data_IF_476063670444
#
_entry.id   IF_476063670444
#
_cell.length_a   1.000
_cell.length_b   1.000
_cell.length_c   1.000
_cell.angle_alpha   90.00
_cell.angle_beta   90.00
_cell.angle_gamma   90.00
#
_symmetry.space_group_name_H-M   'P 1'
#
loop_
_entity.id
_entity.type
_entity.pdbx_description
1 polymer ?
#
# COMPACT_ATOMS: atom_id res chain seq x y z
N UNK A 1 -46.46 -32.80 36.39
CA UNK A 1 -45.89 -31.59 36.02
C UNK A 1 -45.04 -30.79 36.17
N UNK A 2 -43.30 -30.99 35.45
CA UNK A 2 -42.35 -30.76 35.67
C UNK A 2 -41.52 -30.93 34.49
N UNK A 3 -41.89 -31.09 33.45
CA UNK A 3 -41.68 -31.25 32.03
C UNK A 3 -41.51 -29.73 31.05
N UNK A 4 -42.70 -29.20 31.12
CA UNK A 4 -43.02 -28.19 30.49
C UNK A 4 -42.22 -26.89 30.41
N UNK A 5 -42.01 -26.68 31.61
CA UNK A 5 -41.28 -25.42 32.08
C UNK A 5 -39.64 -25.14 31.76
N UNK A 6 -39.34 -26.68 30.96
CA UNK A 6 -37.55 -26.37 30.68
C UNK A 6 -37.72 -26.01 29.29
N UNK A 7 -38.64 -25.93 28.73
CA UNK A 7 -38.83 -26.00 26.91
C UNK A 7 -38.82 -24.44 26.68
N UNK A 8 -39.58 -23.73 27.72
CA UNK A 8 -39.35 -22.48 27.32
C UNK A 8 -38.16 -21.26 27.28
N UNK A 9 -37.37 -21.52 28.16
CA UNK A 9 -35.90 -20.70 28.48
C UNK A 9 -34.94 -21.51 27.43
N UNK A 10 -35.18 -21.91 26.08
CA UNK A 10 -34.30 -22.21 25.51
C UNK A 10 -34.40 -21.08 24.26
N UNK A 11 -35.67 -20.65 24.06
CA UNK A 11 -35.63 -19.47 22.59
C UNK A 11 -35.16 -18.29 22.76
N UNK A 12 -34.75 -18.17 24.20
CA UNK A 12 -34.29 -16.21 24.35
C UNK A 12 -32.98 -16.36 24.11
N UNK A 13 -32.03 -17.26 23.64
CA UNK A 13 -30.87 -17.36 23.03
C UNK A 13 -30.46 -16.98 21.64
N UNK A 14 -31.34 -17.13 20.64
CA UNK A 14 -31.33 -16.93 19.21
C UNK A 14 -31.81 -15.68 18.74
N UNK A 15 -31.83 -14.86 19.51
CA UNK A 15 -32.30 -13.06 19.58
C UNK A 15 -31.01 -12.19 18.85
N UNK A 16 -29.78 -12.52 19.09
CA UNK A 16 -28.70 -12.15 19.36
C UNK A 16 -28.33 -11.17 18.21
N UNK A 17 -28.25 -11.79 17.16
CA UNK A 17 -27.74 -11.40 15.55
C UNK A 17 -28.84 -10.58 14.69
N UNK A 18 -30.28 -10.95 15.19
CA UNK A 18 -31.60 -10.73 14.02
C UNK A 18 -31.45 -8.69 14.58
N UNK A 19 -30.56 -8.45 16.01
CA UNK A 19 -31.35 -7.71 16.82
C UNK A 19 -30.21 -6.23 15.91
N UNK A 20 -28.81 -6.39 15.77
CA UNK A 20 -27.89 -5.75 15.01
C UNK A 20 -28.11 -5.48 13.91
N UNK A 21 -28.55 -6.68 13.24
CA UNK A 21 -29.30 -6.30 11.90
C UNK A 21 -30.13 -5.45 11.45
N UNK A 22 -31.47 -5.89 11.93
CA UNK A 22 -32.40 -4.62 12.35
C UNK A 22 -31.87 -3.02 12.26
N UNK A 23 -31.16 -2.87 13.40
CA UNK A 23 -30.77 -2.14 13.87
C UNK A 23 -29.87 -1.14 12.78
N UNK A 24 -28.96 -1.63 12.36
CA UNK A 24 -28.56 -0.97 11.23
C UNK A 24 -29.64 -0.68 10.26
N UNK A 25 -29.92 -1.79 10.15
CA UNK A 25 -30.95 -1.53 8.86
C UNK A 25 -32.00 0.00 8.88
N UNK A 26 -32.33 0.52 10.01
CA UNK A 26 -33.15 1.43 10.61
C UNK A 26 -32.34 2.37 10.81
N UNK A 27 -31.10 2.44 11.29
CA UNK A 27 -30.58 3.47 11.22
C UNK A 27 -29.83 4.11 9.65
N UNK A 28 -29.31 3.04 8.57
CA UNK A 28 -29.63 3.53 7.47
C UNK A 28 -30.89 4.24 6.67
N UNK A 29 -32.23 3.72 7.09
CA UNK A 29 -33.88 4.33 6.91
C UNK A 29 -33.73 5.76 7.71
N UNK A 30 -33.09 5.89 8.09
CA UNK A 30 -33.43 7.28 8.91
C UNK A 30 -32.80 8.00 8.91
N UNK A 31 -31.54 8.24 8.15
CA UNK A 31 -30.37 9.32 7.82
C UNK A 31 -31.26 9.74 6.80
N UNK A 32 -31.30 11.08 6.83
CA UNK A 32 -31.86 11.90 5.78
C UNK A 32 -30.59 12.52 4.99
N UNK A 33 -29.64 13.37 5.69
CA UNK A 33 -29.09 14.75 5.59
C UNK A 33 -27.12 13.98 5.23
N UNK A 34 -26.63 13.98 4.90
CA UNK A 34 -25.08 13.98 4.16
C UNK A 34 -24.04 13.62 5.15
N UNK A 35 -24.48 14.53 6.57
CA UNK A 35 -24.21 14.44 7.81
C UNK A 35 -24.37 13.51 8.56
N UNK A 36 -25.67 12.98 8.44
CA UNK A 36 -26.22 11.71 8.85
C UNK A 36 -25.88 10.82 8.23
N UNK A 37 -25.82 10.53 7.24
CA UNK A 37 -25.69 9.21 6.36
C UNK A 37 -24.09 9.11 6.60
N UNK A 38 -23.26 10.18 6.44
CA UNK A 38 -21.76 9.49 7.11
C UNK A 38 -21.76 9.19 8.45
N UNK A 39 -22.92 9.55 9.43
CA UNK A 39 -22.53 9.19 11.10
C UNK A 39 -22.70 7.56 10.57
N UNK A 40 -23.92 7.52 10.36
CA UNK A 40 -24.53 5.89 10.45
C UNK A 40 -23.43 4.70 9.56
N UNK A 41 -22.07 5.68 8.29
CA UNK A 41 -21.66 5.02 8.08
C UNK A 41 -20.61 4.08 9.03
N UNK A 42 -20.02 5.55 9.81
CA UNK A 42 -19.01 5.49 10.86
C UNK A 42 -19.47 4.87 12.20
N UNK A 43 -21.14 4.73 12.32
CA UNK A 43 -21.19 4.06 13.20
C UNK A 43 -20.79 2.38 13.42
N UNK A 44 -21.35 1.93 12.23
CA UNK A 44 -21.14 0.78 11.82
C UNK A 44 -20.23 0.13 11.18
N UNK A 45 -18.93 1.17 11.05
CA UNK A 45 -17.50 0.82 10.70
C UNK A 45 -17.12 -0.57 11.75
N UNK A 46 -16.36 -1.53 10.85
CA UNK A 46 -15.55 -2.80 11.67
C UNK A 46 -15.07 -2.71 12.67
N UNK A 47 -14.72 -3.51 13.85
CA UNK A 47 -13.75 -3.09 14.86
C UNK A 47 -12.41 -3.86 14.71
N UNK A 48 -12.54 -4.75 13.79
CA UNK A 48 -11.52 -5.46 13.27
C UNK A 48 -10.23 -4.90 12.60
N UNK A 49 -8.79 -5.27 12.81
CA UNK A 49 -7.57 -4.20 12.83
C UNK A 49 -7.40 -3.18 13.02
N UNK A 50 -8.43 -2.76 13.93
CA UNK A 50 -8.34 -1.16 14.93
C UNK A 50 -9.03 -0.14 13.74
N UNK A 51 -9.80 -0.26 13.15
CA UNK A 51 -10.64 0.51 12.02
C UNK A 51 -11.36 1.76 13.14
N UNK A 52 -12.47 1.05 13.66
CA UNK A 52 -13.19 1.54 14.43
C UNK A 52 -12.39 2.88 15.75
N UNK A 53 -11.61 2.10 15.68
CA UNK A 53 -10.34 2.64 17.30
C UNK A 53 -9.61 3.60 16.38
N UNK A 54 -9.49 3.70 14.80
CA UNK A 54 -8.30 4.52 14.11
C UNK A 54 -8.95 5.52 13.32
N UNK A 55 -10.13 5.30 13.25
CA UNK A 55 -11.08 6.08 12.63
C UNK A 55 -11.15 7.91 13.11
N UNK A 56 -10.97 8.36 14.15
CA UNK A 56 -11.42 9.48 14.85
C UNK A 56 -9.97 10.13 14.42
N UNK A 57 -9.22 9.53 14.45
CA UNK A 57 -7.09 10.29 13.93
C UNK A 57 -7.76 10.30 12.29
N UNK A 58 -8.05 9.09 11.21
CA UNK A 58 -8.23 9.40 10.33
C UNK A 58 -9.07 10.40 9.96
N UNK A 59 -10.20 10.91 10.19
CA UNK A 59 -11.20 12.04 9.63
C UNK A 59 -10.20 13.18 10.05
N UNK A 60 -9.82 13.33 11.45
CA UNK A 60 -9.10 14.67 11.98
C UNK A 60 -8.28 14.86 11.05
N UNK A 61 -7.16 13.81 10.40
CA UNK A 61 -5.93 14.19 9.16
C UNK A 61 -6.81 14.85 7.71
N UNK A 62 -8.41 14.09 7.53
CA UNK A 62 -9.02 14.19 6.15
C UNK A 62 -9.35 15.79 6.36
N UNK A 63 -10.07 16.02 7.71
CA UNK A 63 -10.20 17.52 7.56
C UNK A 63 -9.61 18.34 7.37
N UNK A 64 -8.18 18.46 8.31
CA UNK A 64 -6.99 18.88 8.31
C UNK A 64 -6.18 19.19 7.19
N UNK A 65 -6.50 17.99 6.29
CA UNK A 65 -6.22 18.18 4.84
C UNK A 65 -6.58 18.59 3.76
N UNK A 66 -7.67 17.84 3.42
CA UNK A 66 -8.61 18.21 2.30
C UNK A 66 -10.12 18.93 2.22
N UNK A 67 -10.88 18.50 3.92
CA UNK A 67 -11.76 19.05 4.22
C UNK A 67 -13.00 18.18 4.36
N UNK A 68 -14.14 17.82 5.20
CA UNK A 68 -15.18 16.84 4.83
C UNK A 68 -16.21 18.33 4.54
N UNK A 69 -16.46 18.29 3.14
CA UNK A 69 -17.41 19.43 2.56
C UNK A 69 -18.85 18.45 2.09
N UNK A 70 -19.23 19.09 1.66
CA UNK A 70 -20.68 18.64 1.34
C UNK A 70 -20.56 17.81 -0.38
N UNK A 71 -19.35 18.08 -1.02
CA UNK A 71 -18.83 17.70 -2.01
C UNK A 71 -17.98 15.98 -1.65
N UNK A 72 -17.45 16.36 -0.77
CA UNK A 72 -16.74 14.99 -0.33
C UNK A 72 -17.88 13.85 0.13
N UNK A 73 -18.42 14.71 1.22
CA UNK A 73 -20.04 13.87 1.73
C UNK A 73 -20.61 13.11 0.87
N UNK A 74 -21.04 14.05 -0.65
CA UNK A 74 -22.04 13.07 -1.70
C UNK A 74 -21.32 12.29 -2.16
N UNK A 75 -20.12 12.09 -2.56
CA UNK A 75 -19.25 11.78 -2.97
C UNK A 75 -19.13 10.36 -1.92
N UNK A 76 -19.17 10.41 -1.09
CA UNK A 76 -18.93 8.83 0.26
C UNK A 76 -20.57 8.66 0.74
N UNK A 77 -20.97 8.98 0.12
CA UNK A 77 -22.90 8.65 0.06
C UNK A 77 -23.10 7.94 -1.21
N UNK A 78 -22.93 8.26 -2.32
CA UNK A 78 -22.89 8.03 -3.71
C UNK A 78 -21.68 6.35 -3.78
N UNK A 79 -21.25 6.45 -3.20
CA UNK A 79 -19.70 5.36 -3.51
C UNK A 79 -19.96 4.20 -1.96
N UNK A 80 -19.88 4.61 -0.75
CA UNK A 80 -20.46 3.88 -0.40
C UNK A 80 -21.61 3.83 0.79
N UNK A 81 -22.50 4.36 1.03
CA UNK A 81 -23.68 4.41 1.28
C UNK A 81 -24.63 3.06 0.97
N UNK A 82 -25.03 3.54 -0.28
CA UNK A 82 -25.41 2.15 -1.82
C UNK A 82 -24.91 1.12 -1.89
N UNK A 83 -23.50 0.89 -1.05
CA UNK A 83 -22.93 -0.42 -1.86
C UNK A 83 -23.16 -1.30 -0.27
N UNK A 84 -23.16 -1.08 0.77
CA UNK A 84 -23.25 -1.52 1.99
C UNK A 84 -21.78 -2.42 2.43
N UNK A 85 -20.94 -1.32 1.85
CA UNK A 85 -19.42 -2.12 2.02
C UNK A 85 -19.20 -1.49 3.67
N UNK A 86 -18.89 -2.17 5.04
CA UNK A 86 -19.10 -1.88 5.85
C UNK A 86 -17.33 -1.00 5.91
N UNK A 87 -16.30 -1.50 5.11
CA UNK A 87 -14.99 -1.05 4.82
C UNK A 87 -14.62 0.18 4.66
N UNK A 88 -15.77 0.35 3.48
CA UNK A 88 -16.05 1.21 2.22
C UNK A 88 -15.89 2.87 2.91
N UNK A 89 -16.17 3.48 4.28
CA UNK A 89 -15.71 5.13 4.61
C UNK A 89 -14.62 4.68 5.43
N UNK A 90 -13.38 3.76 5.70
CA UNK A 90 -12.18 3.40 6.36
C UNK A 90 -11.67 3.84 4.85
N UNK A 91 -11.37 2.85 3.63
CA UNK A 91 -10.39 3.26 2.52
C UNK A 91 -11.12 4.35 1.96
N UNK A 92 -12.26 4.99 1.67
CA UNK A 92 -12.61 6.06 1.29
C UNK A 92 -12.07 7.28 1.50
N UNK A 93 -11.93 7.43 3.14
CA UNK A 93 -11.02 8.69 3.86
C UNK A 93 -9.71 8.26 3.59
N UNK A 94 -8.74 7.38 3.61
CA UNK A 94 -7.84 6.74 3.42
C UNK A 94 -7.34 6.87 2.03
N UNK A 95 -7.94 6.89 1.14
CA UNK A 95 -7.78 7.27 -0.62
C UNK A 95 -7.57 8.32 -0.47
N UNK A 96 -8.43 9.48 0.23
CA UNK A 96 -8.88 10.87 0.15
C UNK A 96 -7.50 11.60 0.43
N UNK A 97 -7.20 11.09 1.51
CA UNK A 97 -5.82 11.40 2.37
C UNK A 97 -4.85 11.16 1.47
N UNK A 98 -4.44 9.92 0.97
CA UNK A 98 -3.17 9.49 0.11
C UNK A 98 -3.08 10.22 -1.05
N UNK A 99 -4.29 10.75 -1.70
CA UNK A 99 -4.50 11.45 -3.56
C UNK A 99 -4.07 12.81 -2.87
N UNK A 100 -4.73 13.57 -1.89
CA UNK A 100 -3.63 14.66 -1.10
C UNK A 100 -2.24 14.60 -0.90
N UNK A 101 -2.31 13.61 0.35
CA UNK A 101 -0.75 13.65 0.10
C UNK A 101 0.36 13.21 -0.97
N UNK A 102 -0.59 12.97 -1.99
CA UNK A 102 0.18 12.17 -3.32
C UNK A 102 0.79 13.46 -3.95
N UNK A 103 0.01 14.43 -4.04
CA UNK A 103 -0.15 15.65 -4.71
C UNK A 103 0.42 16.55 -4.04
N UNK A 104 0.27 16.64 -3.03
CA UNK A 104 1.98 17.94 -1.87
C UNK A 104 3.11 17.23 -2.18
N UNK A 105 3.09 15.81 -2.64
CA UNK A 105 4.47 15.37 -2.58
C UNK A 105 4.79 15.18 -4.46
N UNK A 106 4.49 15.68 -4.77
CA UNK A 106 4.60 15.83 -6.47
C UNK A 106 4.76 17.55 -6.49
N UNK A 107 4.27 18.33 -5.74
CA UNK A 107 5.08 19.67 -5.18
C UNK A 107 5.92 20.05 -4.64
N UNK A 108 6.74 19.15 -3.95
CA UNK A 108 7.52 19.61 -2.90
C UNK A 108 8.82 18.37 -3.53
N UNK A 109 9.84 18.67 -3.97
CA UNK A 109 11.03 18.45 -4.89
C UNK A 109 11.86 17.03 -3.78
N UNK A 110 11.76 17.30 -2.36
CA UNK A 110 12.54 16.34 -1.65
C UNK A 110 11.36 15.65 -1.00
N UNK A 111 10.27 15.90 -0.96
CA UNK A 111 9.42 14.77 -0.97
C UNK A 111 9.50 13.45 -2.25
N UNK A 112 9.47 14.31 -3.56
CA UNK A 112 9.16 13.42 -4.51
C UNK A 112 10.83 12.48 -4.40
N UNK A 113 11.78 13.16 -4.16
CA UNK A 113 13.20 12.40 -4.36
C UNK A 113 13.14 11.21 -3.24
N UNK A 114 12.39 11.23 -1.91
CA UNK A 114 12.49 10.60 -1.57
C UNK A 114 11.44 9.07 -1.71
N UNK A 115 10.60 9.35 -2.19
CA UNK A 115 9.57 8.29 -2.54
C UNK A 115 10.04 7.78 -3.88
N UNK A 116 10.72 8.53 -4.84
CA UNK A 116 11.38 7.82 -5.73
C UNK A 116 12.39 6.67 -5.40
N UNK A 117 13.39 7.39 -4.69
CA UNK A 117 14.27 6.36 -4.02
C UNK A 117 13.72 5.52 -2.85
N UNK A 118 12.57 5.18 -2.30
CA UNK A 118 12.30 4.79 -1.56
C UNK A 118 11.62 3.42 -2.76
N UNK A 119 11.22 3.76 -3.71
CA UNK A 119 10.62 2.89 -4.78
C UNK A 119 11.68 2.15 -5.42
N UNK A 120 12.76 2.73 -6.05
CA UNK A 120 14.30 2.35 -6.42
C UNK A 120 14.62 1.38 -5.11
N UNK A 121 14.96 1.38 -4.19
CA UNK A 121 15.18 0.45 -3.15
C UNK A 121 14.37 -0.74 -2.57
N UNK A 122 12.94 -0.70 -3.33
CA UNK A 122 11.77 -1.51 -2.77
C UNK A 122 12.18 -2.64 -4.21
N UNK A 123 12.22 -1.60 -5.58
CA UNK A 123 12.24 -2.60 -6.53
C UNK A 123 13.47 -3.45 -6.95
N UNK A 124 15.09 -2.69 -6.35
CA UNK A 124 15.93 -3.36 -6.19
C UNK A 124 15.88 -4.67 -5.46
N UNK A 125 15.36 -4.24 -4.55
CA UNK A 125 15.29 -5.79 -3.28
C UNK A 125 14.83 -6.60 -4.02
N UNK A 126 12.99 -6.01 -4.26
CA UNK A 126 12.36 -7.71 -5.18
C UNK A 126 12.94 -8.25 -5.97
N UNK A 127 13.64 -7.30 -7.12
CA UNK A 127 13.92 -7.91 -8.38
C UNK A 127 15.39 -9.47 -7.83
N UNK A 128 15.95 -8.38 -6.43
CA UNK A 128 17.21 -9.38 -6.05
C UNK A 128 16.41 -10.54 -5.16
N UNK A 129 15.66 -10.46 -4.63
CA UNK A 129 15.12 -11.90 -3.96
C UNK A 129 14.59 -12.40 -4.96
N UNK A 130 14.20 -12.44 -5.85
CA UNK A 130 13.23 -13.36 -6.84
C UNK A 130 14.79 -14.42 -7.32
N UNK A 131 15.60 -13.43 -8.15
CA UNK A 131 17.12 -13.60 -8.52
C UNK A 131 17.93 -14.77 -7.49
N UNK A 132 17.86 -14.40 -6.28
CA UNK A 132 18.03 -15.47 -5.00
C UNK A 132 17.32 -16.44 -4.84
N UNK A 133 16.11 -16.47 -4.80
CA UNK A 133 15.45 -17.43 -4.71
C UNK A 133 15.11 -18.36 -5.99
N UNK A 134 15.46 -18.23 -6.96
CA UNK A 134 15.32 -19.23 -8.31
C UNK A 134 16.74 -19.31 -8.61
N UNK A 135 18.08 -19.27 -7.93
CA UNK A 135 19.38 -19.38 -7.97
C UNK A 135 19.76 -20.02 -6.83
N UNK A 136 19.34 -21.03 -6.14
CA UNK A 136 19.23 -21.10 -4.64
C UNK A 136 20.67 -22.19 -4.54
N UNK A 137 21.29 -22.49 -5.61
CA UNK A 137 22.35 -23.76 -5.16
C UNK A 137 23.58 -22.42 -5.48
N UNK A 138 23.67 -21.19 -5.93
CA UNK A 138 24.45 -20.60 -6.93
C UNK A 138 24.08 -18.95 -5.97
N UNK A 139 23.37 -18.66 -5.10
CA UNK A 139 23.17 -17.29 -4.52
C UNK A 139 24.62 -17.09 -4.46
N UNK A 140 25.17 -17.42 -3.65
CA UNK A 140 26.93 -16.64 -3.42
C UNK A 140 27.24 -16.27 -4.68
N UNK A 141 27.28 -16.52 -6.28
CA UNK A 141 28.28 -15.90 -6.53
C UNK A 141 27.04 -15.21 -7.60
N UNK A 142 25.67 -14.96 -7.61
CA UNK A 142 24.70 -14.15 -8.18
C UNK A 142 24.74 -13.06 -7.33
N UNK A 143 24.69 -12.92 -5.72
CA UNK A 143 25.28 -11.91 -5.04
C UNK A 143 26.50 -11.07 -5.47
N UNK A 144 27.63 -11.61 -5.08
CA UNK A 144 28.71 -10.76 -5.80
C UNK A 144 28.75 -10.07 -6.81
N UNK A 145 27.96 -10.89 -8.43
CA UNK A 145 27.34 -10.37 -9.49
C UNK A 145 26.70 -9.10 -9.21
N UNK A 146 25.45 -9.39 -8.88
CA UNK A 146 24.59 -8.32 -8.35
C UNK A 146 24.94 -7.05 -8.38
N UNK A 147 25.95 -7.05 -6.97
CA UNK A 147 27.00 -6.25 -6.15
C UNK A 147 27.50 -5.68 -6.96
N UNK A 148 28.25 -6.23 -7.97
CA UNK A 148 29.73 -5.54 -8.69
C UNK A 148 28.70 -4.75 -10.06
N UNK A 149 27.59 -5.25 -10.17
CA UNK A 149 26.94 -4.68 -11.18
C UNK A 149 25.71 -3.21 -10.73
N UNK A 150 25.72 -3.67 -9.70
CA UNK A 150 25.17 -2.17 -8.67
C UNK A 150 26.19 -1.05 -8.77
N UNK A 151 27.70 -1.52 -8.13
CA UNK A 151 28.17 -0.68 -7.79
C UNK A 151 29.06 -0.14 -9.21
N UNK A 152 29.14 -0.84 -10.10
CA UNK A 152 29.58 0.10 -11.70
C UNK A 152 28.62 0.65 -11.83
N UNK A 153 27.07 0.29 -12.01
CA UNK A 153 26.15 1.44 -12.71
C UNK A 153 26.29 2.34 -11.81
N UNK A 154 26.49 2.80 -10.21
CA UNK A 154 26.34 3.38 -9.24
C UNK A 154 27.96 4.86 -10.22
N UNK A 155 28.94 3.79 -10.21
CA UNK A 155 30.00 4.89 -10.75
C UNK A 155 29.51 5.88 -11.84
N UNK A 156 29.15 4.48 -12.94
CA UNK A 156 28.57 5.04 -14.53
C UNK A 156 28.16 6.33 -14.10
N UNK A 157 26.57 6.16 -13.72
CA UNK A 157 25.54 7.47 -13.38
C UNK A 157 26.86 8.60 -12.50
N UNK A 158 27.71 8.48 -11.58
CA UNK A 158 28.19 9.55 -11.47
C UNK A 158 29.41 10.49 -12.34
N UNK A 159 30.00 9.42 -13.15
CA UNK A 159 30.66 9.54 -14.52
C UNK A 159 29.68 9.91 -15.66
N UNK A 160 28.58 10.60 -15.60
CA UNK A 160 27.60 10.65 -16.46
C UNK A 160 26.93 10.09 -17.64
N UNK A 161 27.13 8.70 -17.27
CA UNK A 161 26.05 7.77 -18.10
C UNK A 161 25.29 7.38 -18.09
N UNK A 162 24.15 7.43 -19.22
CA UNK A 162 22.65 8.05 -19.29
C UNK A 162 21.88 6.59 -18.55
N UNK A 163 20.83 6.60 -18.09
CA UNK A 163 19.97 5.48 -17.94
C UNK A 163 19.82 4.55 -18.16
N UNK A 164 20.10 5.36 -20.19
CA UNK A 164 18.77 4.01 -21.63
C UNK A 164 20.79 3.36 -21.79
N UNK A 165 21.75 4.07 -21.75
CA UNK A 165 23.22 3.42 -22.01
C UNK A 165 23.34 2.26 -21.18
N UNK A 166 23.25 1.95 -19.37
CA UNK A 166 23.24 1.47 -18.78
C UNK A 166 22.30 0.19 -18.85
N UNK A 167 21.03 0.21 -19.14
CA UNK A 167 20.06 -0.38 -19.94
C UNK A 167 20.58 -1.10 -21.40
N UNK A 168 21.05 -0.19 -21.96
CA UNK A 168 21.83 -1.04 -23.47
C UNK A 168 23.62 -1.95 -22.86
N UNK A 169 23.76 -1.62 -22.41
CA UNK A 169 24.87 -2.14 -21.87
C UNK A 169 24.86 -3.75 -21.32
N UNK A 170 24.08 -3.54 -20.19
CA UNK A 170 23.52 -4.84 -19.72
C UNK A 170 22.69 -5.98 -20.54
N UNK A 171 21.87 -5.23 -21.44
CA UNK A 171 21.53 -6.22 -22.75
C UNK A 171 22.31 -6.66 -23.33
N UNK A 172 23.01 -6.21 -23.60
CA UNK A 172 24.23 -6.52 -24.81
C UNK A 172 25.23 -7.59 -24.36
N UNK A 173 25.23 -7.55 -22.59
CA UNK A 173 26.23 -8.91 -22.47
C UNK A 173 25.97 -9.83 -22.46
N UNK A 174 27.02 -10.59 -23.24
CA UNK A 174 26.82 -12.07 -23.37
C UNK A 174 27.10 -13.19 -22.13
N UNK A 175 26.72 -14.21 -22.65
CA UNK A 175 26.65 -15.26 -21.31
C UNK A 175 25.17 -15.44 -20.58
N UNK A 176 24.45 -14.31 -20.64
CA UNK A 176 23.67 -13.93 -19.53
C UNK A 176 22.16 -14.96 -21.04
N UNK A 177 21.15 -15.69 -20.10
CA UNK A 177 19.70 -16.05 -20.45
C UNK A 177 19.12 -14.69 -20.74
N UNK A 178 17.88 -14.45 -21.83
CA UNK A 178 17.19 -13.76 -21.30
C UNK A 178 16.26 -13.44 -20.15
N UNK A 179 16.26 -13.92 -19.29
CA UNK A 179 15.53 -14.11 -17.95
C UNK A 179 16.47 -13.36 -17.09
N UNK A 180 17.52 -14.08 -17.23
CA UNK A 180 18.67 -13.23 -16.00
C UNK A 180 19.03 -12.11 -16.36
N UNK A 181 19.20 -11.95 -17.75
CA UNK A 181 19.38 -10.48 -18.28
C UNK A 181 18.60 -9.21 -17.82
N UNK A 182 17.39 -9.75 -18.27
CA UNK A 182 16.36 -9.16 -17.51
C UNK A 182 16.36 -8.55 -15.95
N UNK A 183 16.41 -9.22 -15.52
CA UNK A 183 16.75 -9.54 -14.04
C UNK A 183 17.91 -8.21 -13.43
N UNK A 184 19.02 -8.57 -14.26
CA UNK A 184 20.38 -7.51 -14.07
C UNK A 184 20.12 -6.53 -14.79
N UNK A 185 19.54 -5.96 -15.57
CA UNK A 185 19.28 -4.69 -16.32
C UNK A 185 18.50 -4.00 -15.47
N UNK A 186 17.40 -4.63 -15.07
CA UNK A 186 16.38 -4.03 -13.97
C UNK A 186 17.18 -3.37 -12.42
N UNK A 187 18.21 -4.81 -12.12
CA UNK A 187 19.21 -4.51 -11.01
C UNK A 187 19.89 -2.55 -11.01
N UNK A 188 20.35 -2.84 -12.45
CA UNK A 188 21.54 -1.90 -12.72
C UNK A 188 20.80 -0.83 -12.75
N UNK A 189 19.81 -0.61 -13.15
CA UNK A 189 18.89 0.15 -13.40
C UNK A 189 18.52 1.10 -12.14
N UNK A 190 18.21 0.07 -11.45
CA UNK A 190 17.94 0.47 -9.54
C UNK A 190 18.55 1.33 -9.15
N UNK A 191 20.34 0.79 -9.53
CA UNK A 191 21.65 1.36 -8.44
C UNK A 191 21.73 2.31 -8.97
N UNK A 192 21.35 2.79 -10.66
CA UNK A 192 22.45 3.90 -11.34
C UNK A 192 20.78 4.80 -10.67
N UNK A 193 19.67 4.90 -10.31
CA UNK A 193 18.93 5.80 -9.73
C UNK A 193 19.09 5.73 -8.29
N UNK A 194 19.49 4.97 -7.45
CA UNK A 194 20.02 5.65 -6.21
C UNK A 194 21.22 6.14 -5.89
N UNK A 195 22.01 5.95 -7.37
CA UNK A 195 23.61 6.71 -6.97
C UNK A 195 22.61 8.41 -7.30
N UNK A 196 21.82 8.75 -8.53
CA UNK A 196 21.33 9.41 -8.96
C UNK A 196 20.91 10.75 -7.84
N UNK A 197 19.98 9.65 -6.81
CA UNK A 197 19.40 10.26 -5.59
C UNK A 197 20.55 10.49 -4.55
N UNK A 198 22.05 10.33 -4.20
CA UNK A 198 22.70 10.30 -3.50
C UNK A 198 23.28 8.77 -3.04
N UNK A 199 23.03 8.12 -3.38
CA UNK A 199 23.24 6.86 -2.16
C UNK A 199 24.59 6.61 -3.47
N UNK A 200 25.89 6.78 -2.68
CA UNK A 200 27.04 6.45 -3.40
C UNK A 200 27.24 4.91 -4.02
N UNK A 201 27.22 4.25 -2.76
CA UNK A 201 27.39 2.64 -2.93
C UNK A 201 25.86 2.02 -2.85
N UNK A 202 25.10 1.73 -4.01
CA UNK A 202 23.73 0.97 -3.97
C UNK A 202 23.33 -0.35 -3.23
N UNK A 203 24.79 -0.96 -3.06
CA UNK A 203 24.65 -2.22 -2.59
C UNK A 203 24.61 -2.33 -0.65
N UNK A 204 24.36 -0.89 -0.73
CA UNK A 204 24.47 -1.05 1.03
C UNK A 204 22.95 -0.83 1.27
N UNK A 205 21.95 -0.95 -0.27
CA UNK A 205 20.72 -1.03 0.32
C UNK A 205 19.88 -2.25 -0.57
N UNK A 206 20.90 -3.02 -0.65
CA UNK A 206 20.15 -4.62 -0.59
C UNK A 206 20.39 -4.95 0.42
N UNK A 207 19.24 -5.37 1.08
CA UNK A 207 19.22 -6.73 2.03
C UNK A 207 18.98 -7.83 2.07
N UNK A 208 19.90 -8.69 2.15
CA UNK A 208 20.32 -10.07 2.00
C UNK A 208 19.35 -10.96 3.22
N UNK A 209 18.41 -11.83 2.77
CA UNK A 209 17.73 -12.54 4.04
C UNK A 209 17.92 -13.61 3.60
N UNK A 210 19.14 -14.80 2.73
CA UNK A 210 19.39 -15.43 1.77
C UNK A 210 20.66 -16.21 2.76
#
# INVERSE_FOLDING_TARGET
MKIIAKALFLCFFLSGCGTTAYQKSSDFSSAYTLQQKRDVLIKWLPSYNGMQKNFPKIRNELIESVGEDNAFLNGLVLECYNNRNDECVYHYYINAIGEYNDKKCEENPSCLKERNLNEAINKLNSTYYLVMARNQYHQSEFDLIIRELCKSAGIGQRGGISLMQIENDVNQASGLSPEVRGQFRDIAMECWKLSSYGINDGTTKIKNIY
#
